data_IF_676254696621
#
_entry.id   IF_676254696621
#
_cell.length_a   1.000
_cell.length_b   1.000
_cell.length_c   1.000
_cell.angle_alpha   90.00
_cell.angle_beta   90.00
_cell.angle_gamma   90.00
#
_symmetry.space_group_name_H-M   'P 1'
#
loop_
_entity.id
_entity.type
_entity.pdbx_description
1 polymer ?
#
# COMPACT_ATOMS: atom_id res chain seq x y z
N UNK A 1 38.55 -6.10 -97.18
CA UNK A 1 37.22 -7.15 -96.79
C UNK A 1 36.88 -7.20 -95.37
N UNK A 2 35.74 -7.11 -94.57
CA UNK A 2 35.11 -7.31 -93.68
C UNK A 2 35.18 -8.86 -92.80
N UNK A 3 35.55 -8.61 -91.45
CA UNK A 3 34.81 -9.66 -90.63
C UNK A 3 35.15 -9.30 -89.39
N UNK A 4 34.21 -8.79 -88.73
CA UNK A 4 33.84 -9.07 -87.30
C UNK A 4 33.71 -10.52 -86.75
N UNK A 5 34.60 -10.50 -85.47
CA UNK A 5 33.36 -11.20 -84.16
C UNK A 5 34.68 -11.27 -82.87
N UNK A 6 33.53 -10.39 -82.41
CA UNK A 6 32.92 -10.64 -80.62
C UNK A 6 34.37 -10.91 -79.90
N UNK A 7 34.00 -10.14 -78.44
CA UNK A 7 34.89 -9.84 -77.32
C UNK A 7 33.61 -10.28 -76.72
N UNK A 8 33.03 -11.06 -75.76
CA UNK A 8 32.34 -11.67 -74.91
C UNK A 8 32.73 -11.17 -73.35
N UNK A 9 33.42 -10.14 -73.09
CA UNK A 9 33.68 -9.78 -71.83
C UNK A 9 32.14 -9.87 -70.98
N UNK A 10 32.12 -10.96 -70.34
CA UNK A 10 31.01 -11.33 -68.99
C UNK A 10 31.52 -10.11 -67.56
N UNK A 11 30.81 -8.54 -67.87
CA UNK A 11 30.85 -8.40 -66.93
C UNK A 11 30.06 -8.70 -65.68
N UNK A 12 30.76 -9.60 -64.83
CA UNK A 12 29.97 -9.86 -63.17
C UNK A 12 29.43 -8.40 -62.62
N UNK A 13 28.86 -8.02 -62.74
CA UNK A 13 28.64 -6.82 -61.52
C UNK A 13 27.82 -7.18 -60.15
N UNK A 14 28.86 -7.78 -59.35
CA UNK A 14 28.70 -7.66 -58.05
C UNK A 14 27.73 -6.57 -57.16
N UNK A 15 26.29 -7.35 -56.96
CA UNK A 15 25.66 -6.16 -56.84
C UNK A 15 26.15 -6.67 -54.93
N UNK A 16 26.97 -5.99 -54.32
CA UNK A 16 26.98 -5.86 -53.21
C UNK A 16 25.76 -5.33 -52.08
N UNK A 17 25.07 -6.46 -52.07
CA UNK A 17 23.80 -5.48 -51.14
C UNK A 17 24.89 -5.66 -49.63
N UNK A 18 24.79 -4.56 -49.50
CA UNK A 18 25.46 -4.41 -48.27
C UNK A 18 24.23 -4.42 -47.36
N UNK A 19 24.65 -4.68 -46.22
CA UNK A 19 23.30 -4.98 -45.09
C UNK A 19 22.61 -3.81 -44.98
N UNK A 20 21.31 -3.41 -45.14
CA UNK A 20 20.34 -2.63 -45.03
C UNK A 20 19.86 -2.93 -43.50
N UNK A 21 20.97 -2.07 -42.74
CA UNK A 21 20.43 -1.89 -41.00
C UNK A 21 19.36 -1.34 -41.22
N UNK A 22 18.13 -1.56 -40.51
CA UNK A 22 16.94 -1.09 -40.38
C UNK A 22 17.43 0.21 -38.94
N UNK A 23 17.22 1.23 -39.37
CA UNK A 23 17.21 2.42 -37.91
C UNK A 23 16.49 2.80 -38.49
N UNK A 24 16.07 3.64 -37.42
CA UNK A 24 15.37 4.18 -36.55
C UNK A 24 15.92 5.90 -36.35
N UNK A 25 14.91 7.21 -36.49
CA UNK A 25 15.30 8.62 -36.40
C UNK A 25 14.43 9.31 -35.66
N UNK A 26 14.33 9.99 -34.97
CA UNK A 26 13.53 10.85 -34.12
C UNK A 26 13.04 12.00 -35.74
N UNK A 27 12.18 12.08 -34.94
CA UNK A 27 11.33 13.41 -36.50
C UNK A 27 12.18 14.25 -36.45
N UNK A 28 12.39 15.14 -37.49
CA UNK A 28 13.13 16.43 -37.59
C UNK A 28 12.84 17.33 -36.77
N UNK A 29 11.90 17.78 -35.82
CA UNK A 29 11.83 19.10 -34.98
C UNK A 29 11.93 17.83 -33.40
N UNK A 30 11.60 16.50 -33.06
CA UNK A 30 11.86 15.59 -31.93
C UNK A 30 13.34 16.08 -31.30
N UNK A 31 13.17 16.07 -30.26
CA UNK A 31 13.97 15.54 -29.08
C UNK A 31 13.58 14.83 -28.33
N UNK A 32 14.84 13.87 -27.39
CA UNK A 32 14.48 12.72 -26.68
C UNK A 32 13.98 13.72 -25.65
N UNK A 33 12.63 13.66 -24.95
CA UNK A 33 12.33 13.85 -23.88
C UNK A 33 11.83 13.65 -22.15
N UNK A 34 12.00 14.17 -21.31
CA UNK A 34 11.54 13.43 -19.85
C UNK A 34 11.24 14.27 -19.31
N UNK A 35 10.04 13.54 -18.72
CA UNK A 35 8.69 13.37 -17.70
C UNK A 35 9.20 13.15 -16.33
N UNK A 36 8.48 13.99 -15.13
CA UNK A 36 8.45 13.15 -13.70
C UNK A 36 7.88 13.31 -12.96
N UNK A 37 7.57 11.79 -12.36
CA UNK A 37 6.62 11.27 -11.37
C UNK A 37 6.45 11.58 -9.63
N UNK A 38 5.71 12.33 -9.47
CA UNK A 38 5.61 12.73 -8.15
C UNK A 38 4.37 12.58 -7.69
N UNK A 39 4.41 11.84 -6.50
CA UNK A 39 2.88 10.87 -5.34
C UNK A 39 3.09 11.76 -4.41
N UNK A 40 4.01 13.16 -4.27
CA UNK A 40 4.27 13.78 -2.57
C UNK A 40 3.99 12.86 -1.86
N UNK A 41 4.06 13.11 -0.29
CA UNK A 41 3.94 12.52 0.71
C UNK A 41 2.39 11.28 0.96
N UNK A 42 2.72 9.99 0.99
CA UNK A 42 2.23 8.93 0.89
C UNK A 42 1.72 8.40 2.32
N UNK A 43 0.59 8.33 3.18
CA UNK A 43 0.35 8.14 4.33
C UNK A 43 -1.02 6.94 4.07
N UNK A 44 -0.29 5.95 4.06
CA UNK A 44 -1.28 4.64 4.69
C UNK A 44 -1.99 4.22 5.81
N UNK A 45 -3.18 3.98 5.24
CA UNK A 45 -3.88 3.04 6.39
C UNK A 45 -3.43 1.71 7.12
N UNK A 46 -2.63 1.58 7.87
CA UNK A 46 -2.01 0.19 9.05
C UNK A 46 -3.21 -1.00 8.92
N UNK A 47 -4.43 -0.73 9.04
CA UNK A 47 -5.55 -1.73 8.73
C UNK A 47 -5.95 -1.94 7.22
N UNK A 48 -5.75 -1.37 6.12
CA UNK A 48 -6.28 -1.78 4.60
C UNK A 48 -5.14 -2.62 4.64
N UNK A 49 -5.55 -3.63 4.06
CA UNK A 49 -5.36 -5.56 3.24
C UNK A 49 -5.61 -5.57 1.94
N UNK A 50 -6.97 -4.85 1.02
CA UNK A 50 -7.49 -5.26 -0.17
C UNK A 50 -6.54 -4.09 -0.75
N UNK A 51 -6.09 -4.93 -1.89
CA UNK A 51 -5.06 -4.64 -3.20
C UNK A 51 -6.15 -2.98 -3.25
N UNK A 52 -5.11 -2.06 -3.79
CA UNK A 52 -6.23 -0.71 -4.57
C UNK A 52 -4.52 0.12 -4.96
N UNK A 53 -5.13 1.36 -5.41
CA UNK A 53 -4.49 2.22 -5.80
C UNK A 53 -4.26 3.28 -4.84
N UNK A 54 -2.95 3.55 -4.82
CA UNK A 54 -2.96 4.87 -3.60
C UNK A 54 -2.80 6.13 -4.07
N UNK A 55 -2.16 6.15 -5.52
CA UNK A 55 -1.96 7.54 -6.23
C UNK A 55 -1.56 6.93 -7.68
N UNK A 56 -1.92 8.02 -8.78
CA UNK A 56 -1.96 8.21 -10.12
C UNK A 56 -1.47 8.88 -10.37
N UNK A 57 -0.85 9.49 -11.48
CA UNK A 57 -0.10 10.57 -12.02
C UNK A 57 -0.44 10.04 -13.51
N UNK A 58 -1.39 10.53 -14.44
CA UNK A 58 -1.45 10.67 -15.64
C UNK A 58 -0.58 11.94 -16.59
N UNK A 59 0.05 11.17 -17.45
CA UNK A 59 0.73 12.70 -19.07
C UNK A 59 -0.68 12.18 -20.00
N UNK A 60 -1.37 13.19 -20.49
CA UNK A 60 -2.05 13.20 -21.61
C UNK A 60 -0.56 13.33 -22.90
N UNK A 61 -1.00 12.56 -23.99
CA UNK A 61 -0.41 12.80 -25.37
C UNK A 61 0.08 13.93 -25.62
N UNK A 62 -0.26 15.08 -25.38
CA UNK A 62 -0.02 16.55 -25.44
C UNK A 62 1.43 16.57 -24.60
N UNK A 63 1.41 16.25 -22.89
CA UNK A 63 2.28 16.31 -22.52
C UNK A 63 3.71 15.74 -22.96
N UNK A 64 3.44 14.09 -23.38
CA UNK A 64 4.13 13.08 -23.41
C UNK A 64 5.32 14.23 -24.93
N UNK A 65 4.33 14.78 -25.60
CA UNK A 65 4.55 15.44 -27.21
C UNK A 65 5.42 16.67 -26.70
N UNK A 66 5.15 17.10 -25.70
CA UNK A 66 5.85 18.59 -25.64
C UNK A 66 6.95 18.50 -24.68
N UNK A 67 6.95 17.55 -23.97
CA UNK A 67 8.77 16.70 -23.10
C UNK A 67 9.35 16.87 -24.47
N UNK A 68 9.02 16.41 -25.24
CA UNK A 68 9.85 15.91 -27.13
C UNK A 68 9.99 17.13 -27.91
N UNK A 69 9.62 18.09 -27.23
CA UNK A 69 9.37 19.67 -27.79
C UNK A 69 8.28 19.95 -29.41
N UNK A 70 7.59 18.69 -29.57
CA UNK A 70 6.93 18.42 -30.48
C UNK A 70 5.31 17.94 -30.58
N UNK A 71 4.19 18.41 -31.08
CA UNK A 71 2.52 18.40 -31.29
C UNK A 71 2.37 16.40 -31.00
N UNK A 72 1.45 16.34 -30.24
CA UNK A 72 1.00 15.37 -30.03
C UNK A 72 0.16 14.69 -31.58
N UNK A 73 0.32 15.33 -32.59
CA UNK A 73 0.33 15.03 -34.06
C UNK A 73 1.29 14.90 -34.83
N UNK A 74 2.48 14.98 -34.45
CA UNK A 74 3.66 14.92 -34.60
C UNK A 74 4.20 14.08 -35.05
N UNK A 75 4.97 13.18 -36.05
CA UNK A 75 5.06 11.57 -35.87
C UNK A 75 6.45 11.97 -35.28
N UNK A 76 6.85 10.56 -34.32
CA UNK A 76 7.64 10.64 -33.18
C UNK A 76 9.13 10.37 -33.89
N UNK A 77 9.21 9.11 -34.65
CA UNK A 77 10.19 8.32 -34.61
C UNK A 77 9.69 7.83 -36.47
N UNK A 78 11.08 7.64 -37.44
CA UNK A 78 10.87 7.04 -39.11
C UNK A 78 11.80 6.18 -38.69
N UNK A 79 11.20 4.91 -39.22
CA UNK A 79 12.37 3.79 -39.43
C UNK A 79 12.25 3.05 -40.81
N UNK A 80 13.14 2.22 -41.05
CA UNK A 80 13.93 1.70 -42.57
C UNK A 80 13.78 0.47 -42.46
N UNK A 81 13.27 -0.44 -41.11
CA UNK A 81 12.73 -1.50 -41.24
C UNK A 81 11.52 -2.26 -39.88
N UNK A 82 12.23 -3.19 -39.56
CA UNK A 82 11.06 -3.78 -38.62
C UNK A 82 11.38 -3.91 -37.54
N UNK A 83 11.13 -2.77 -36.90
CA UNK A 83 11.57 -1.72 -35.82
C UNK A 83 10.38 -1.70 -34.71
N UNK A 84 11.03 -1.92 -33.47
CA UNK A 84 9.24 -1.62 -32.38
C UNK A 84 9.70 -0.72 -31.45
N UNK A 85 8.85 0.24 -30.72
CA UNK A 85 9.10 0.79 -29.75
C UNK A 85 9.06 -0.47 -28.56
N UNK A 86 9.95 0.21 -27.85
CA UNK A 86 10.39 -0.43 -26.23
C UNK A 86 10.05 0.45 -25.34
N UNK A 87 8.85 0.27 -24.12
CA UNK A 87 9.24 0.76 -22.70
C UNK A 87 9.86 -0.32 -22.16
N UNK A 88 10.83 0.03 -21.18
CA UNK A 88 11.47 -0.52 -20.93
C UNK A 88 12.75 0.51 -19.31
N UNK A 89 13.70 -0.61 -19.21
CA UNK A 89 14.98 -0.26 -18.50
C UNK A 89 14.57 1.02 -17.03
N UNK A 90 13.72 0.32 -16.64
CA UNK A 90 13.90 0.40 -15.37
C UNK A 90 15.13 0.51 -14.53
N UNK A 91 15.32 1.47 -13.76
CA UNK A 91 16.41 1.42 -12.30
C UNK A 91 15.42 0.27 -11.34
N UNK A 92 14.51 -0.05 -11.27
CA UNK A 92 13.24 -0.47 -10.56
C UNK A 92 13.28 -2.02 -10.67
N UNK A 93 13.31 -3.02 -9.90
CA UNK A 93 13.20 -4.39 -9.94
C UNK A 93 11.84 -4.80 -10.83
N UNK A 94 11.31 -5.41 -11.99
CA UNK A 94 9.82 -5.85 -12.20
C UNK A 94 9.83 -6.87 -11.63
N UNK A 95 8.18 -7.31 -11.11
CA UNK A 95 7.85 -8.72 -10.85
C UNK A 95 6.72 -8.88 -11.68
N UNK A 96 6.65 -10.14 -11.69
CA UNK A 96 5.50 -10.90 -12.43
C UNK A 96 3.63 -10.25 -11.07
N UNK A 97 2.93 -10.03 -11.82
CA UNK A 97 1.84 -9.84 -11.04
C UNK A 97 0.28 -11.05 -11.01
N UNK A 98 -0.32 -10.68 -10.22
CA UNK A 98 -1.06 -11.73 -10.03
C UNK A 98 -2.61 -11.63 -10.96
N UNK A 99 -2.97 -10.96 -11.96
CA UNK A 99 -3.68 -10.68 -12.83
C UNK A 99 -3.89 -10.15 -13.91
N UNK A 100 -3.37 -8.95 -14.58
CA UNK A 100 -3.28 -8.53 -15.79
C UNK A 100 -1.67 -7.65 -16.01
N UNK A 101 -0.75 -7.14 -15.10
CA UNK A 101 -0.16 -6.62 -15.65
C UNK A 101 1.51 -7.05 -14.21
N UNK A 102 2.63 -6.82 -14.71
CA UNK A 102 3.72 -6.58 -14.18
C UNK A 102 3.56 -6.30 -12.67
N UNK A 103 4.72 -5.69 -11.88
CA UNK A 103 4.96 -4.60 -11.12
C UNK A 103 6.49 -4.27 -10.79
N UNK A 104 6.81 -2.78 -11.03
CA UNK A 104 7.86 -2.25 -10.26
C UNK A 104 8.06 -2.38 -8.91
N UNK A 105 8.96 -3.02 -8.11
CA UNK A 105 9.25 -2.81 -6.60
C UNK A 105 9.60 -1.65 -6.47
N UNK A 106 8.82 -1.10 -5.33
CA UNK A 106 9.37 0.60 -4.17
C UNK A 106 10.53 0.26 -3.41
N UNK A 107 10.60 -1.53 -2.83
CA UNK A 107 11.74 -1.10 -1.89
C UNK A 107 10.61 -1.39 -0.56
N UNK A 108 9.47 -0.62 -0.70
CA UNK A 108 8.30 -1.19 0.17
C UNK A 108 7.50 -2.28 0.33
N UNK A 109 7.41 -3.39 1.70
CA UNK A 109 6.70 -4.57 1.07
C UNK A 109 5.17 -4.03 0.97
N UNK A 110 4.35 -4.71 0.17
CA UNK A 110 3.37 -4.91 -0.57
C UNK A 110 3.35 -3.22 -1.12
N UNK A 111 4.26 -2.88 -1.91
CA UNK A 111 3.90 -1.16 -2.42
C UNK A 111 4.70 -1.45 -3.35
N UNK A 112 4.12 -1.13 -5.12
CA UNK A 112 4.17 -1.22 -6.10
C UNK A 112 4.06 0.04 -7.18
N UNK A 113 4.61 -0.07 -8.43
CA UNK A 113 4.30 1.05 -9.13
C UNK A 113 4.24 -0.10 -10.37
N UNK A 114 3.32 0.59 -11.31
CA UNK A 114 3.40 -0.10 -12.58
C UNK A 114 2.66 1.37 -13.51
N UNK A 115 2.78 1.23 -15.15
CA UNK A 115 2.11 1.92 -15.63
C UNK A 115 1.70 1.42 -16.90
N UNK A 116 0.28 2.20 -17.31
CA UNK A 116 -0.32 1.77 -18.31
C UNK A 116 -1.14 3.25 -19.10
N UNK A 117 -1.30 2.63 -20.64
CA UNK A 117 -1.47 3.86 -21.44
C UNK A 117 -2.99 3.42 -21.71
N UNK A 118 -3.85 4.58 -21.94
CA UNK A 118 -5.22 4.99 -22.30
C UNK A 118 -5.31 5.88 -23.58
N UNK A 119 -6.66 5.96 -24.06
CA UNK A 119 -6.91 6.69 -24.84
C UNK A 119 -6.76 7.03 -26.59
N UNK A 120 -5.64 5.90 -26.38
CA UNK A 120 -4.67 6.24 -27.86
C UNK A 120 -5.41 5.04 -28.95
N UNK A 121 -4.90 4.23 -29.81
CA UNK A 121 -5.27 3.21 -30.74
C UNK A 121 -4.25 2.07 -30.07
N UNK A 122 -3.18 2.43 -29.30
CA UNK A 122 -2.54 1.15 -28.07
C UNK A 122 -3.00 1.27 -26.65
N UNK A 123 -4.66 1.56 -26.58
CA UNK A 123 -4.97 1.18 -25.40
C UNK A 123 -4.84 0.21 -24.31
N UNK A 124 -4.40 0.02 -23.46
CA UNK A 124 -4.41 -0.77 -22.61
C UNK A 124 -2.83 -1.90 -22.74
N UNK A 125 -2.35 -1.05 -23.25
CA UNK A 125 -0.58 -1.54 -22.97
C UNK A 125 -0.25 -1.54 -21.26
N UNK A 126 0.57 -2.15 -21.47
CA UNK A 126 1.42 -2.08 -19.63
C UNK A 126 2.60 -2.24 -18.97
N UNK A 127 3.18 -1.64 -18.34
CA UNK A 127 4.64 -1.54 -18.10
C UNK A 127 4.81 -1.77 -16.55
N UNK A 128 5.54 -3.17 -16.28
CA UNK A 128 6.01 -3.63 -16.53
C UNK A 128 5.02 -5.04 -17.07
N UNK A 129 5.40 -5.65 -18.44
CA UNK A 129 4.18 -6.93 -18.78
C UNK A 129 4.03 -7.72 -17.83
N UNK A 130 3.32 -8.77 -17.68
CA UNK A 130 2.97 -9.94 -17.11
C UNK A 130 3.95 -11.08 -17.05
N UNK A 131 4.93 -10.90 -17.85
CA UNK A 131 5.86 -11.59 -17.75
C UNK A 131 7.68 -10.68 -16.93
N UNK A 132 6.89 -9.39 -16.31
CA UNK A 132 8.35 -8.62 -15.62
C UNK A 132 9.09 -7.93 -16.57
N UNK A 133 8.91 -7.83 -18.36
CA UNK A 133 9.33 -8.06 -19.33
C UNK A 133 9.01 -6.38 -19.68
N UNK A 134 9.96 -5.72 -20.84
CA UNK A 134 9.60 -4.63 -21.48
C UNK A 134 8.46 -4.95 -22.00
N UNK A 135 7.69 -3.75 -22.63
CA UNK A 135 6.85 -3.84 -23.21
C UNK A 135 7.33 -3.50 -24.80
N UNK A 136 7.10 -4.22 -25.59
CA UNK A 136 7.58 -3.98 -27.05
C UNK A 136 6.00 -4.08 -28.35
N UNK A 137 6.01 -2.64 -28.75
CA UNK A 137 4.83 -2.65 -29.85
C UNK A 137 5.58 -2.39 -31.07
N UNK A 138 5.65 -3.08 -32.61
CA UNK A 138 5.54 -2.86 -33.50
C UNK A 138 5.66 -1.49 -34.18
N UNK A 139 6.59 -0.47 -34.74
CA UNK A 139 6.33 0.80 -35.61
C UNK A 139 5.26 0.71 -36.74
N UNK A 140 5.43 -0.50 -37.49
CA UNK A 140 4.50 -0.85 -38.44
C UNK A 140 2.86 -0.73 -37.72
N UNK A 141 2.88 -1.20 -36.55
CA UNK A 141 1.03 -1.29 -36.40
C UNK A 141 0.53 -0.31 -35.62
N UNK A 142 1.42 0.84 -35.54
CA UNK A 142 1.18 2.47 -34.89
C UNK A 142 1.39 3.04 -36.31
N UNK A 143 -0.40 3.82 -36.63
CA UNK A 143 -0.59 4.72 -37.81
C UNK A 143 0.06 4.53 -39.10
N UNK A 144 0.19 3.23 -39.54
CA UNK A 144 1.43 2.25 -40.72
C UNK A 144 2.39 2.78 -40.55
N UNK A 145 3.30 2.81 -39.09
CA UNK A 145 4.34 2.92 -39.71
C UNK A 145 4.76 4.52 -39.43
N UNK A 146 3.76 5.89 -38.84
CA UNK A 146 4.11 6.71 -38.71
C UNK A 146 4.03 7.25 -37.02
N UNK A 147 4.37 6.59 -36.23
CA UNK A 147 3.36 6.69 -34.25
C UNK A 147 3.57 8.07 -34.19
N UNK A 148 2.53 8.47 -33.28
CA UNK A 148 2.02 9.72 -32.82
C UNK A 148 1.85 9.14 -31.41
N UNK A 149 2.37 10.29 -30.65
CA UNK A 149 1.99 10.50 -29.11
C UNK A 149 -0.23 10.12 -29.22
N UNK A 150 -0.68 10.86 -29.77
CA UNK A 150 -2.32 10.47 -30.24
C UNK A 150 -2.46 8.78 -30.30
N UNK A 151 -1.53 8.14 -30.98
CA UNK A 151 -1.97 6.91 -31.45
C UNK A 151 -1.69 5.77 -29.95
N UNK A 152 -0.71 6.76 -28.79
CA UNK A 152 -0.07 5.65 -28.45
C UNK A 152 -1.18 5.97 -26.79
N UNK A 153 -1.45 7.94 -26.87
CA UNK A 153 -2.48 8.09 -25.68
C UNK A 153 -1.82 8.75 -24.59
N UNK A 154 -3.10 8.62 -23.22
CA UNK A 154 -2.31 8.75 -22.26
C UNK A 154 -1.50 7.98 -21.84
N UNK A 155 -0.36 8.56 -20.79
CA UNK A 155 0.78 7.37 -19.84
C UNK A 155 -0.23 7.70 -18.41
N UNK A 156 -0.08 6.41 -17.68
CA UNK A 156 -1.01 6.53 -15.85
C UNK A 156 0.48 5.96 -15.64
N UNK A 157 1.13 6.46 -14.45
CA UNK A 157 1.55 5.82 -13.42
C UNK A 157 0.91 5.60 -12.55
N UNK A 158 0.89 4.41 -11.50
CA UNK A 158 0.17 4.26 -10.54
C UNK A 158 0.93 3.38 -9.20
N UNK A 159 0.63 4.37 -7.88
CA UNK A 159 1.29 4.09 -6.82
C UNK A 159 0.26 2.10 -6.03
N UNK A 160 0.21 1.50 -6.42
CA UNK A 160 -0.36 0.19 -6.04
C UNK A 160 -0.07 -0.29 -4.76
N UNK A 161 -1.12 -0.65 -3.62
CA UNK A 161 -0.71 -1.30 -2.29
C UNK A 161 -1.55 -2.79 -2.92
N UNK A 162 -0.82 -3.58 -2.81
CA UNK A 162 -1.40 -5.54 -2.75
C UNK A 162 -0.97 -6.20 -1.47
N UNK A 163 -1.79 -6.07 -0.74
CA UNK A 163 -1.74 -6.58 0.94
C UNK A 163 -1.44 -5.27 1.91
N UNK A 164 -1.40 -5.57 3.22
CA UNK A 164 -0.91 -4.56 3.78
C UNK A 164 0.52 -4.65 4.52
N UNK A 165 0.94 -2.88 3.96
CA UNK A 165 2.13 -2.22 4.52
C UNK A 165 2.61 -1.84 5.93
N UNK A 166 2.91 -2.27 6.45
CA UNK A 166 3.37 -2.21 8.21
C UNK A 166 4.36 -1.78 8.45
N UNK A 167 5.74 -1.11 7.60
CA UNK A 167 6.56 -0.67 7.63
C UNK A 167 6.59 0.50 6.14
N UNK A 168 6.42 1.55 6.77
CA UNK A 168 6.49 2.97 5.98
C UNK A 168 8.29 3.21 5.27
N UNK A 169 8.60 4.26 5.10
CA UNK A 169 10.05 4.06 4.47
C UNK A 169 10.40 5.35 3.37
N UNK A 170 11.62 5.28 2.72
CA UNK A 170 11.83 6.28 1.66
C UNK A 170 11.55 5.46 0.35
N UNK A 171 11.03 5.89 -0.80
CA UNK A 171 11.07 5.13 -2.18
C UNK A 171 12.43 6.04 -2.96
N UNK A 172 13.17 5.66 -3.17
CA UNK A 172 14.36 7.01 -3.87
C UNK A 172 13.95 6.88 -5.16
N UNK A 173 14.80 7.99 -5.55
CA UNK A 173 13.97 8.92 -7.18
C UNK A 173 15.10 8.10 -8.05
N UNK A 174 14.22 7.53 -9.73
CA UNK A 174 15.19 7.25 -10.13
C UNK A 174 14.47 6.80 -11.67
N UNK A 175 14.90 6.47 -12.61
CA UNK A 175 14.62 6.23 -13.74
C UNK A 175 13.47 5.18 -13.58
N UNK A 176 12.29 5.54 -13.74
CA UNK A 176 11.49 4.32 -13.97
C UNK A 176 11.13 3.94 -15.16
N UNK A 177 10.88 3.94 -16.55
CA UNK A 177 11.64 3.44 -17.52
C UNK A 177 11.88 4.48 -18.87
N UNK A 178 12.70 4.09 -19.63
CA UNK A 178 12.93 4.24 -21.13
C UNK A 178 11.85 3.96 -21.86
N UNK A 179 11.10 4.73 -22.86
CA UNK A 179 10.71 4.94 -24.09
C UNK A 179 12.03 5.02 -25.70
N UNK A 180 12.63 4.16 -25.70
CA UNK A 180 13.36 3.83 -26.72
C UNK A 180 12.55 2.73 -27.88
N UNK A 181 13.23 3.20 -29.14
CA UNK A 181 13.19 2.03 -30.21
C UNK A 181 14.45 0.79 -30.01
N UNK A 182 14.10 -0.26 -30.62
CA UNK A 182 14.90 -1.27 -30.45
C UNK A 182 16.17 -1.59 -30.88
N UNK A 183 16.26 -0.29 -31.82
CA UNK A 183 17.60 -0.14 -31.68
C UNK A 183 18.09 1.32 -31.29
N UNK A 184 17.43 1.12 -30.07
CA UNK A 184 18.01 2.65 -29.31
C UNK A 184 18.02 3.73 -29.30
N UNK A 185 17.23 4.09 -30.26
CA UNK A 185 17.04 5.58 -30.25
C UNK A 185 16.12 5.84 -29.26
N UNK A 186 16.50 7.02 -28.03
CA UNK A 186 15.77 7.24 -27.22
C UNK A 186 14.44 8.43 -27.75
N UNK A 187 12.98 8.40 -27.01
CA UNK A 187 12.53 9.08 -27.17
C UNK A 187 11.76 9.70 -25.96
N UNK A 188 11.53 9.30 -24.62
CA UNK A 188 10.92 9.64 -23.58
C UNK A 188 11.72 8.90 -22.65
N UNK A 189 12.30 9.81 -21.49
CA UNK A 189 12.29 8.68 -20.20
C UNK A 189 11.54 9.56 -19.31
N UNK A 190 11.26 8.57 -18.01
CA UNK A 190 10.09 8.57 -17.14
C UNK A 190 11.09 8.32 -16.02
N UNK A 191 11.22 9.71 -15.19
CA UNK A 191 11.50 9.19 -13.19
C UNK A 191 10.56 9.63 -12.68
N UNK A 192 11.29 8.81 -11.45
CA UNK A 192 10.11 9.14 -10.01
C UNK A 192 11.01 10.06 -9.39
N UNK A 193 10.53 11.16 -9.16
CA UNK A 193 11.05 11.65 -8.05
C UNK A 193 10.59 11.04 -6.37
N UNK A 194 11.81 10.69 -5.74
CA UNK A 194 11.62 10.38 -4.28
C UNK A 194 10.91 10.78 -3.08
N UNK A 195 10.08 10.02 -2.76
CA UNK A 195 9.04 10.68 -1.89
C UNK A 195 8.79 9.63 -0.20
N UNK A 196 8.21 9.96 0.59
CA UNK A 196 8.22 8.96 2.03
C UNK A 196 6.79 8.46 2.01
N UNK A 197 7.04 7.36 2.39
CA UNK A 197 5.50 6.72 2.67
C UNK A 197 5.72 6.44 4.17
N UNK A 198 4.43 6.66 4.89
CA UNK A 198 4.39 6.77 6.40
C UNK A 198 3.20 6.21 6.66
N UNK A 199 3.52 4.83 7.42
CA UNK A 199 2.24 4.27 8.60
C UNK A 199 2.10 4.54 10.05
N UNK A 200 1.08 5.17 10.12
CA UNK A 200 0.82 5.76 11.26
C UNK A 200 0.72 4.27 12.30
N UNK A 201 1.34 4.38 13.51
CA UNK A 201 0.75 3.42 14.76
C UNK A 201 0.49 4.01 15.73
N UNK A 202 0.23 3.37 16.71
CA UNK A 202 -0.18 3.21 18.02
C UNK A 202 0.36 2.54 19.50
N UNK A 203 1.06 3.03 20.28
CA UNK A 203 1.91 2.15 21.30
C UNK A 203 1.35 2.32 22.39
N UNK A 204 1.14 1.25 23.93
CA UNK A 204 0.87 0.99 24.53
C UNK A 204 1.95 1.72 26.07
N UNK A 205 1.60 2.68 26.26
CA UNK A 205 2.25 3.71 27.48
C UNK A 205 2.62 2.99 28.45
N UNK A 206 1.04 2.04 29.09
CA UNK A 206 1.08 1.81 30.61
C UNK A 206 1.15 0.37 30.23
N UNK A 207 2.19 -0.33 29.92
CA UNK A 207 2.09 -1.74 30.32
C UNK A 207 1.44 -2.95 31.17
N UNK A 208 1.22 -2.32 32.27
CA UNK A 208 0.23 -3.20 33.37
C UNK A 208 0.05 -1.66 34.13
N UNK A 209 -1.41 -1.91 34.16
CA UNK A 209 -2.31 -1.00 35.57
C UNK A 209 -2.64 -1.81 37.04
N UNK A 210 -2.35 -1.74 37.84
CA UNK A 210 -2.61 -1.79 38.72
C UNK A 210 -3.62 -1.00 39.64
N UNK A 211 -4.96 -1.83 40.06
CA UNK A 211 -6.02 -0.96 40.35
C UNK A 211 -6.69 -1.63 40.97
N UNK A 212 -6.68 -0.80 42.60
CA UNK A 212 -6.34 -0.98 43.78
C UNK A 212 -8.15 -0.79 44.51
N UNK A 213 -8.71 -1.85 43.85
CA UNK A 213 -10.44 -1.56 44.78
C UNK A 213 -10.80 -1.18 46.00
N UNK A 214 -9.47 -2.08 46.85
CA UNK A 214 -9.43 -1.77 48.14
C UNK A 214 -10.50 -2.83 48.67
N UNK A 215 -10.84 -2.47 49.96
CA UNK A 215 -11.53 -3.36 51.02
C UNK A 215 -13.52 -3.09 51.20
N UNK A 216 -14.14 -4.11 50.72
CA UNK A 216 -15.39 -3.27 51.30
C UNK A 216 -16.28 -4.67 52.04
N UNK A 217 -17.46 -4.09 52.63
CA UNK A 217 -17.94 -4.82 53.54
C UNK A 217 -19.23 -5.54 53.39
N UNK A 218 -19.36 -6.82 53.09
CA UNK A 218 -20.25 -7.75 52.82
C UNK A 218 -21.67 -6.87 53.28
N UNK A 219 -21.93 -5.89 53.98
CA UNK A 219 -23.00 -5.41 53.89
C UNK A 219 -23.70 -4.35 52.92
N UNK A 220 -22.79 -4.12 52.28
CA UNK A 220 -23.09 -3.06 51.10
C UNK A 220 -23.71 -3.88 50.11
N UNK A 221 -23.74 -4.98 49.53
CA UNK A 221 -24.12 -6.29 49.00
C UNK A 221 -25.49 -6.36 49.17
N UNK A 222 -26.43 -6.30 48.58
CA UNK A 222 -28.03 -6.20 48.30
C UNK A 222 -28.74 -7.33 47.98
N UNK A 223 -27.77 -8.08 47.50
CA UNK A 223 -27.86 -9.11 46.76
C UNK A 223 -27.31 -9.53 45.19
N UNK A 224 -27.79 -10.09 43.93
CA UNK A 224 -26.77 -11.00 42.95
C UNK A 224 -27.25 -9.45 42.40
N UNK A 225 -26.12 -8.90 41.56
CA UNK A 225 -26.09 -7.76 40.64
C UNK A 225 -25.70 -6.71 41.76
N UNK A 226 -26.04 -6.69 42.96
CA UNK A 226 -25.77 -4.76 43.43
C UNK A 226 -23.77 -5.48 43.17
N UNK A 227 -23.59 -4.21 43.96
CA UNK A 227 -21.89 -3.74 43.46
C UNK A 227 -21.59 -2.39 44.73
N UNK A 228 -20.19 -2.71 44.45
CA UNK A 228 -19.09 -1.79 45.92
C UNK A 228 -17.73 -1.82 45.25
N UNK A 229 -17.46 -0.75 45.43
CA UNK A 229 -15.87 0.02 45.64
C UNK A 229 -15.42 0.06 44.03
N UNK A 230 -16.34 1.01 43.67
CA UNK A 230 -16.01 1.83 42.31
C UNK A 230 -14.62 2.49 42.74
N UNK A 231 -13.94 2.09 41.25
CA UNK A 231 -12.39 2.97 41.29
C UNK A 231 -11.82 2.79 40.00
N UNK A 232 -11.76 4.31 39.39
CA UNK A 232 -11.25 4.88 38.58
C UNK A 232 -9.86 4.68 37.97
N UNK A 233 -9.87 4.19 36.98
CA UNK A 233 -7.77 4.01 36.31
C UNK A 233 -8.36 4.23 34.78
N UNK A 234 -6.57 4.63 34.45
CA UNK A 234 -6.66 4.62 33.22
C UNK A 234 -5.95 4.25 32.32
N UNK A 235 -5.79 3.64 31.07
CA UNK A 235 -4.89 3.12 30.16
C UNK A 235 -4.87 4.58 28.90
N UNK A 236 -4.04 4.44 29.33
CA UNK A 236 -3.04 5.51 28.25
C UNK A 236 -2.46 4.74 27.06
N UNK A 237 -2.58 5.20 26.05
CA UNK A 237 -2.24 4.58 24.41
C UNK A 237 -1.37 5.78 23.81
N UNK A 238 -0.32 5.57 23.49
CA UNK A 238 0.33 6.81 22.31
C UNK A 238 0.64 6.73 21.04
N UNK A 239 -0.36 7.58 20.38
CA UNK A 239 -0.84 7.22 18.72
C UNK A 239 -0.50 8.15 17.73
N UNK A 240 0.04 7.97 16.71
CA UNK A 240 -0.04 9.19 15.83
C UNK A 240 -1.44 9.62 15.27
N UNK A 241 -1.41 10.67 14.56
CA UNK A 241 -2.58 11.31 14.03
C UNK A 241 -3.17 10.42 12.75
N UNK A 242 -4.22 10.25 12.19
CA UNK A 242 -4.81 10.15 11.28
C UNK A 242 -5.02 8.43 11.80
N UNK A 243 -5.21 7.50 12.96
CA UNK A 243 -5.47 6.47 12.94
C UNK A 243 -6.50 6.10 14.03
N UNK A 244 -6.96 4.71 14.28
CA UNK A 244 -8.62 4.61 14.77
C UNK A 244 -8.23 3.87 15.83
N UNK A 245 -7.60 3.59 17.27
CA UNK A 245 -7.23 2.95 18.11
C UNK A 245 -8.79 2.49 18.22
N UNK A 246 -8.25 0.64 18.74
CA UNK A 246 -9.76 0.07 19.46
C UNK A 246 -8.83 -0.62 20.82
N UNK A 247 -9.92 -0.69 21.61
CA UNK A 247 -8.94 -1.58 22.64
C UNK A 247 -9.98 -2.75 23.58
N UNK A 248 -9.53 -4.01 23.03
CA UNK A 248 -9.97 -5.14 23.60
C UNK A 248 -9.93 -5.72 24.90
N UNK A 249 -10.79 -6.08 25.85
CA UNK A 249 -10.31 -6.38 27.14
C UNK A 249 -10.68 -8.00 27.25
N UNK A 250 -9.81 -9.19 27.82
CA UNK A 250 -10.36 -10.20 27.64
C UNK A 250 -9.55 -10.94 29.15
N UNK A 251 -10.06 -11.60 29.43
CA UNK A 251 -10.17 -12.47 31.01
C UNK A 251 -10.93 -13.64 30.99
N UNK A 252 -10.70 -14.01 32.44
CA UNK A 252 -11.26 -15.60 32.54
C UNK A 252 -13.04 -14.76 33.15
N UNK A 253 -14.30 -14.64 32.16
CA UNK A 253 -14.99 -14.62 32.85
C UNK A 253 -15.98 -15.46 33.61
N UNK A 254 -16.85 -14.24 34.63
CA UNK A 254 -17.47 -15.32 36.07
C UNK A 254 -18.61 -16.11 35.46
N UNK A 255 -18.57 -16.92 36.09
CA UNK A 255 -19.75 -18.07 35.88
C UNK A 255 -21.11 -17.39 35.66
N UNK A 256 -21.48 -16.62 36.24
CA UNK A 256 -22.75 -16.16 35.77
C UNK A 256 -23.25 -15.73 35.24
N UNK A 257 -22.44 -15.26 34.38
CA UNK A 257 -22.60 -14.58 32.80
C UNK A 257 -22.78 -13.60 32.71
N UNK A 258 -22.66 -12.39 33.95
CA UNK A 258 -22.75 -10.86 34.21
C UNK A 258 -21.81 -10.24 32.90
N UNK A 259 -22.30 -9.55 32.24
CA UNK A 259 -21.62 -8.67 31.24
C UNK A 259 -20.30 -7.86 32.05
N UNK A 260 -19.11 -8.19 31.64
CA UNK A 260 -18.13 -7.67 31.73
C UNK A 260 -17.68 -7.50 33.75
N UNK A 261 -17.95 -9.20 34.22
CA UNK A 261 -17.66 -9.74 35.17
C UNK A 261 -16.74 -10.55 35.26
N UNK A 262 -15.19 -10.39 35.33
CA UNK A 262 -14.24 -11.41 35.68
C UNK A 262 -14.21 -12.54 36.99
N UNK A 263 -14.02 -13.04 36.37
CA UNK A 263 -13.57 -14.02 37.42
C UNK A 263 -12.36 -14.08 38.89
N UNK A 264 -12.48 -14.26 39.76
CA UNK A 264 -11.65 -14.04 40.99
C UNK A 264 -10.62 -14.70 40.78
N UNK A 265 -9.10 -14.62 40.54
CA UNK A 265 -7.65 -15.21 40.25
C UNK A 265 -8.01 -16.23 41.78
N UNK A 266 -7.36 -17.80 41.48
CA UNK A 266 -7.26 -18.83 42.14
C UNK A 266 -5.99 -18.03 43.13
N UNK A 267 -5.81 -18.31 44.68
CA UNK A 267 -5.00 -18.43 45.57
C UNK A 267 -4.35 -19.54 45.85
N UNK A 268 -3.18 -20.08 46.00
CA UNK A 268 -2.81 -21.18 47.13
C UNK A 268 -2.89 -21.18 48.61
N UNK A 269 -3.02 -19.79 48.94
CA UNK A 269 -1.97 -19.84 50.96
C UNK A 269 -3.24 -18.72 51.19
N UNK A 270 -4.32 -18.25 50.47
CA UNK A 270 -5.11 -17.48 51.08
C UNK A 270 -6.38 -17.80 50.72
N UNK A 271 -7.72 -17.44 51.64
CA UNK A 271 -9.02 -17.76 51.27
C UNK A 271 -9.50 -16.63 50.61
N UNK A 272 -9.94 -16.95 49.27
CA UNK A 272 -10.84 -16.05 47.90
C UNK A 272 -11.93 -16.39 48.31
N UNK A 273 -12.07 -14.99 47.93
CA UNK A 273 -13.81 -14.63 48.38
C UNK A 273 -15.03 -15.50 47.33
N UNK A 274 -15.98 -15.59 47.61
CA UNK A 274 -16.61 -16.73 46.72
C UNK A 274 -17.99 -15.44 46.71
N UNK A 275 -18.79 -16.14 45.32
CA UNK A 275 -20.30 -15.30 45.22
C UNK A 275 -19.75 -13.59 44.90
N UNK A 276 -18.71 -13.64 44.34
CA UNK A 276 -18.16 -12.32 44.16
C UNK A 276 -17.07 -12.21 42.89
N UNK A 277 -17.18 -11.27 41.71
CA UNK A 277 -16.20 -10.88 40.90
C UNK A 277 -16.00 -9.64 40.76
N UNK A 278 -15.10 -9.05 39.93
CA UNK A 278 -14.71 -7.75 39.45
C UNK A 278 -15.35 -7.52 38.13
N UNK A 279 -15.82 -6.18 38.11
CA UNK A 279 -16.57 -5.92 36.79
C UNK A 279 -16.01 -4.48 36.18
N UNK A 280 -15.52 -4.87 35.17
CA UNK A 280 -15.15 -3.34 34.05
C UNK A 280 -16.28 -2.91 33.59
N UNK A 281 -15.91 -1.20 33.31
CA UNK A 281 -16.85 -0.61 33.23
C UNK A 281 -16.25 1.14 32.13
N UNK A 282 -16.60 0.93 31.24
CA UNK A 282 -16.34 1.97 30.17
C UNK A 282 -17.57 2.60 30.05
N UNK A 283 -17.33 4.27 29.91
CA UNK A 283 -18.53 4.93 29.86
C UNK A 283 -19.67 4.64 30.93
N UNK A 284 -19.87 3.93 32.18
CA UNK A 284 -20.37 3.75 33.14
C UNK A 284 -21.31 2.33 32.49
N UNK A 285 -21.34 1.98 31.44
CA UNK A 285 -21.50 0.55 31.14
C UNK A 285 -20.62 -0.46 31.48
N UNK A 286 -21.29 -1.79 31.31
CA UNK A 286 -20.37 -3.28 31.36
C UNK A 286 -19.56 -3.16 30.17
N UNK A 287 -18.02 -3.50 30.25
CA UNK A 287 -17.06 -4.19 28.94
C UNK A 287 -17.57 -5.11 28.71
N UNK A 288 -18.10 -5.40 27.30
CA UNK A 288 -18.50 -7.17 26.95
C UNK A 288 -17.10 -7.41 26.80
N UNK A 289 -16.44 -8.74 27.48
CA UNK A 289 -15.29 -9.08 27.30
C UNK A 289 -15.22 -9.56 25.73
N UNK A 290 -14.00 -9.47 24.81
CA UNK A 290 -13.50 -10.11 23.65
C UNK A 290 -14.32 -8.91 22.63
N UNK A 291 -15.04 -7.84 22.84
CA UNK A 291 -15.37 -6.77 21.81
C UNK A 291 -14.43 -5.45 21.95
N UNK A 292 -14.51 -5.16 20.88
CA UNK A 292 -13.57 -3.82 20.67
C UNK A 292 -14.10 -2.37 21.45
N UNK A 293 -13.27 -1.80 21.82
CA UNK A 293 -13.74 -0.09 22.40
C UNK A 293 -12.98 0.46 21.26
N UNK A 294 -13.74 1.10 20.34
CA UNK A 294 -13.19 2.34 19.67
C UNK A 294 -13.38 3.49 20.42
N UNK A 295 -11.89 4.24 19.92
CA UNK A 295 -10.91 5.35 20.75
C UNK A 295 -12.14 6.44 19.94
N UNK A 296 -12.31 6.11 18.32
CA UNK A 296 -12.28 7.52 17.52
C UNK A 296 -11.00 7.88 16.81
N UNK A 297 -11.37 8.34 15.74
CA UNK A 297 -9.65 8.88 14.85
C UNK A 297 -8.93 9.79 15.74
N UNK A 298 -8.02 9.70 15.45
CA UNK A 298 -7.15 10.42 16.40
C UNK A 298 -6.57 11.48 15.40
N UNK A 299 -6.82 13.07 15.47
CA UNK A 299 -6.55 14.26 14.83
C UNK A 299 -4.98 14.87 15.16
N UNK A 300 -4.37 14.61 16.00
CA UNK A 300 -2.80 14.30 16.07
C UNK A 300 -2.46 13.38 16.75
N UNK A 301 -0.63 13.66 16.76
CA UNK A 301 -0.46 12.69 17.57
C UNK A 301 0.02 12.94 18.88
N UNK A 302 0.15 12.07 20.06
CA UNK A 302 -0.32 12.19 21.39
C UNK A 302 -1.16 11.24 21.75
N UNK A 303 -1.48 11.35 23.35
CA UNK A 303 -2.27 10.16 24.34
C UNK A 303 -3.58 10.45 23.86
N UNK A 304 -3.61 8.84 23.85
CA UNK A 304 -5.31 9.04 23.91
C UNK A 304 -5.46 7.96 25.29
N UNK A 305 -6.49 8.71 26.14
CA UNK A 305 -6.48 8.02 27.12
C UNK A 305 -7.98 7.55 27.19
N UNK A 306 -8.06 6.00 27.89
CA UNK A 306 -9.48 5.44 27.66
C UNK A 306 -9.34 5.20 29.61
N UNK A 307 -10.72 6.21 30.20
CA UNK A 307 -10.82 6.20 31.44
C UNK A 307 -12.01 5.04 32.09
N UNK A 308 -11.41 4.14 32.42
CA UNK A 308 -12.18 3.25 32.96
C UNK A 308 -12.39 2.97 34.19
N UNK A 309 -13.69 1.85 34.71
CA UNK A 309 -13.66 1.98 36.13
C UNK A 309 -13.78 0.30 36.69
N UNK A 310 -13.61 0.09 37.54
CA UNK A 310 -13.95 -1.21 38.36
C UNK A 310 -14.30 -1.13 39.55
N UNK A 311 -15.03 -2.35 39.86
CA UNK A 311 -16.05 -2.46 41.46
C UNK A 311 -16.06 -4.21 41.10
N UNK A 312 -16.53 -4.34 42.69
CA UNK A 312 -16.99 -5.55 42.50
C UNK A 312 -18.41 -5.68 42.83
N UNK A 313 -18.76 -6.93 42.03
CA UNK A 313 -19.62 -7.50 41.80
C UNK A 313 -20.63 -8.22 41.88
N UNK A 314 -21.66 -8.51 42.95
CA UNK A 314 -21.99 -9.82 43.59
C UNK A 314 -22.60 -10.64 42.50
N UNK A 315 -21.95 -12.43 42.16
CA UNK A 315 -22.15 -13.11 41.00
C UNK A 315 -23.28 -14.02 41.58
N UNK A 316 -23.14 -14.20 43.26
CA UNK A 316 -24.38 -15.52 43.85
C UNK A 316 -24.95 -15.03 44.92
N UNK A 317 -25.81 -15.37 45.39
CA UNK A 317 -26.91 -14.73 46.28
C UNK A 317 -26.29 -14.97 48.02
N UNK A 318 -24.81 -15.54 48.21
CA UNK A 318 -24.26 -15.94 49.23
C UNK A 318 -22.80 -15.60 48.87
N UNK A 319 -22.13 -14.73 49.82
CA UNK A 319 -21.00 -14.07 49.95
C UNK A 319 -20.07 -14.70 51.24
N UNK A 320 -19.00 -15.07 50.91
CA UNK A 320 -17.75 -15.51 51.92
C UNK A 320 -16.90 -14.30 51.66
N UNK A 321 -15.89 -14.25 52.50
CA UNK A 321 -15.02 -13.36 53.02
C UNK A 321 -13.73 -14.16 52.64
N UNK A 322 -12.91 -12.78 51.48
CA UNK A 322 -11.77 -13.24 51.08
C UNK A 322 -10.96 -12.49 50.62
N UNK A 323 -9.65 -12.95 49.90
CA UNK A 323 -8.83 -11.98 48.77
C UNK A 323 -9.81 -12.02 47.48
N UNK A 324 -9.96 -10.97 46.69
CA UNK A 324 -11.16 -11.03 45.49
C UNK A 324 -9.81 -9.91 44.33
N UNK A 325 -8.95 -10.73 44.09
CA UNK A 325 -7.83 -10.32 43.02
C UNK A 325 -8.90 -10.68 41.85
N UNK A 326 -8.02 -10.03 40.38
CA UNK A 326 -8.77 -10.31 39.08
C UNK A 326 -7.87 -9.67 37.99
N UNK A 327 -7.87 -10.20 37.21
CA UNK A 327 -6.67 -10.03 35.94
C UNK A 327 -7.17 -10.17 34.79
N UNK A 328 -7.10 -9.00 34.04
CA UNK A 328 -7.48 -8.73 32.81
C UNK A 328 -6.64 -8.23 31.92
N UNK A 329 -6.80 -8.70 30.34
CA UNK A 329 -5.52 -8.60 29.52
C UNK A 329 -6.36 -7.67 28.64
N UNK A 330 -5.65 -6.56 28.26
CA UNK A 330 -5.94 -5.67 26.91
C UNK A 330 -5.08 -6.09 25.64
N UNK A 331 -6.04 -6.11 24.45
CA UNK A 331 -5.40 -5.58 23.19
C UNK A 331 -5.22 -4.57 22.59
N UNK A 332 -4.28 -4.11 22.09
CA UNK A 332 -4.82 -2.93 21.30
C UNK A 332 -4.75 -2.98 19.64
N UNK A 333 -5.72 -2.55 19.13
CA UNK A 333 -5.48 -2.54 17.26
C UNK A 333 -5.93 -1.55 17.14
N UNK A 334 -5.51 -0.89 15.82
CA UNK A 334 -5.37 0.08 15.00
C UNK A 334 -5.65 0.34 13.86
N UNK A 335 -6.57 0.63 13.28
CA UNK A 335 -7.27 1.36 11.53
C UNK A 335 -6.59 2.30 10.98
#
# INVERSE_FOLDING_TARGET
MARWYISFSLMMMALMSGPVFAACTLASAATAGTLSVSFGNITVDPGTTTASVLDSQTFDSSASASAMGISNTDTLVTCSGAESLVWGNSAYTAISGTSTHGFLKTGIDNLYLYFATDGGTLSGLYYPTSSAGNATVAVSDINSGAPRWLDIGSMTVSLYQNGRITQGGTVSGGLLSSWQTSDSVSLLNVYLNGFTVTVPSCTVSTSTVNVALGTVNKSQFSGAGSTAGETDFDVVLNCQSGITPAVTFTGTADSSGATGVLALNEASDTTVATGVGVQLLYNNSPVALGSAINLGTTTAEGDVTLSMQARYYQTASTITAGQANSTAYYTVSYE
#
